data_IF_654126563003
#
_entry.id   IF_654126563003
#
_cell.length_a   1.000
_cell.length_b   1.000
_cell.length_c   1.000
_cell.angle_alpha   90.00
_cell.angle_beta   90.00
_cell.angle_gamma   90.00
#
_symmetry.space_group_name_H-M   'P 1'
#
loop_
_entity.id
_entity.type
_entity.pdbx_description
1 polymer ?
#
# COMPACT_ATOMS: atom_id res chain seq x y z
N UNK A 1 7.10 1.23 8.67
CA UNK A 1 6.75 1.90 6.70
C UNK A 1 5.61 0.94 6.98
N UNK A 2 4.68 1.41 5.78
CA UNK A 2 3.42 0.96 5.31
C UNK A 2 3.86 0.00 4.26
N UNK A 3 3.19 -1.42 4.25
CA UNK A 3 3.05 -2.03 2.69
C UNK A 3 1.90 -1.57 1.97
N UNK A 4 2.11 -1.25 0.82
CA UNK A 4 0.48 -1.09 0.38
C UNK A 4 0.83 -1.67 -1.07
N UNK A 5 -0.05 -2.85 -1.64
CA UNK A 5 -0.10 -4.03 -2.53
C UNK A 5 -1.60 -4.09 -3.10
N UNK A 6 -1.38 -4.43 -4.16
CA UNK A 6 -2.90 -4.11 -5.00
C UNK A 6 -3.20 -6.03 -5.05
N UNK A 7 -4.70 -5.65 -4.65
CA UNK A 7 -5.76 -6.88 -4.16
C UNK A 7 -5.84 -7.66 -5.47
N UNK A 8 -6.33 -8.77 -5.39
CA UNK A 8 -7.26 -9.58 -6.51
C UNK A 8 -8.36 -8.44 -6.75
N UNK A 9 -8.44 -7.99 -7.94
CA UNK A 9 -9.38 -6.99 -8.14
C UNK A 9 -9.10 -5.33 -8.41
N UNK A 10 -7.88 -5.21 -8.44
CA UNK A 10 -6.94 -4.19 -8.72
C UNK A 10 -7.13 -2.88 -7.92
N UNK A 11 -7.80 -3.35 -6.39
CA UNK A 11 -8.15 -2.40 -5.28
C UNK A 11 -6.72 -2.13 -4.62
N UNK A 12 -6.39 -1.04 -4.36
CA UNK A 12 -5.03 -0.82 -3.70
C UNK A 12 -5.74 -1.23 -1.89
N UNK A 13 -4.45 -1.49 -1.15
CA UNK A 13 -4.24 -2.12 0.02
C UNK A 13 -3.44 -1.48 0.84
N UNK A 14 -3.36 -1.66 2.34
CA UNK A 14 -2.42 -1.08 2.94
C UNK A 14 -2.41 -3.08 3.63
N UNK A 15 -0.99 -3.15 4.21
CA UNK A 15 -0.86 -4.46 4.86
C UNK A 15 -0.10 -6.07 4.43
N UNK A 16 -0.33 -6.65 4.93
CA UNK A 16 0.34 -7.94 4.21
C UNK A 16 -0.68 -8.68 3.22
N UNK A 17 -0.23 -9.40 2.43
CA UNK A 17 -0.63 -10.26 1.73
C UNK A 17 0.15 -10.67 0.43
N UNK A 18 -0.83 -11.59 -0.76
CA UNK A 18 0.08 -12.37 -1.77
C UNK A 18 0.39 -10.99 -2.91
N UNK A 19 1.54 -11.59 -3.42
CA UNK A 19 1.97 -10.47 -5.18
C UNK A 19 2.38 -9.30 -3.99
N UNK A 20 2.43 -8.44 -5.73
CA UNK A 20 3.24 -7.22 -5.84
C UNK A 20 3.31 -5.97 -4.26
N UNK A 21 3.88 -5.87 -3.61
CA UNK A 21 4.11 -4.61 -2.80
C UNK A 21 4.52 -3.33 -2.65
N UNK A 22 4.74 -2.36 -2.74
CA UNK A 22 5.39 -1.35 -2.48
C UNK A 22 5.85 -1.05 -0.86
N UNK A 23 6.65 -0.39 -0.89
CA UNK A 23 6.67 0.56 0.91
C UNK A 23 6.56 1.52 0.86
N UNK A 24 5.60 2.23 1.69
CA UNK A 24 5.53 3.62 2.20
C UNK A 24 6.14 3.95 3.18
N UNK A 25 6.91 5.37 3.37
CA UNK A 25 7.25 5.60 4.79
C UNK A 25 5.55 5.93 5.74
N UNK A 26 5.53 6.10 6.89
CA UNK A 26 4.57 5.76 7.73
C UNK A 26 4.15 7.61 7.95
N UNK A 27 4.02 8.43 7.00
CA UNK A 27 3.96 9.68 7.19
C UNK A 27 3.44 10.12 5.83
N UNK A 28 1.97 10.91 6.03
CA UNK A 28 0.99 10.93 4.98
C UNK A 28 1.54 11.99 3.77
N UNK A 29 2.31 12.83 4.48
CA UNK A 29 3.76 13.63 3.49
C UNK A 29 4.38 12.69 2.50
N UNK A 30 4.86 11.34 3.11
CA UNK A 30 4.85 10.48 1.53
C UNK A 30 4.13 9.99 0.67
N UNK A 31 3.06 9.99 1.30
CA UNK A 31 1.96 9.58 0.19
C UNK A 31 1.65 10.35 -1.09
N UNK A 32 1.72 11.85 -0.51
CA UNK A 32 1.60 12.68 -1.65
C UNK A 32 2.58 13.40 -2.66
N UNK A 33 3.61 12.64 -1.91
CA UNK A 33 4.76 12.64 -2.78
C UNK A 33 4.74 11.60 -3.77
N UNK A 34 4.80 10.41 -3.39
CA UNK A 34 4.27 8.96 -4.30
C UNK A 34 3.32 9.72 -4.68
N UNK A 35 2.26 10.29 -4.72
CA UNK A 35 0.68 10.07 -5.59
C UNK A 35 1.33 11.27 -6.84
N UNK A 36 1.82 12.04 -6.33
CA UNK A 36 2.39 13.36 -7.29
C UNK A 36 3.49 12.86 -7.96
N UNK A 37 4.78 11.67 -7.97
CA UNK A 37 5.10 11.18 -9.18
C UNK A 37 4.89 9.71 -9.93
N UNK A 38 3.35 9.54 -9.46
CA UNK A 38 2.74 7.87 -10.04
C UNK A 38 3.93 6.60 -9.51
N UNK A 39 3.86 6.95 -8.41
CA UNK A 39 5.43 6.13 -7.99
C UNK A 39 4.59 4.57 -7.98
N UNK A 40 3.31 4.97 -7.47
CA UNK A 40 2.34 3.60 -6.91
C UNK A 40 2.16 2.45 -8.14
N UNK A 41 2.10 3.21 -9.60
CA UNK A 41 1.88 2.04 -10.90
C UNK A 41 3.12 1.57 -10.68
N UNK A 42 4.06 2.59 -10.74
CA UNK A 42 5.46 2.00 -11.17
C UNK A 42 5.97 0.80 -9.98
N UNK A 43 5.70 1.01 -9.06
CA UNK A 43 6.25 0.04 -7.64
C UNK A 43 5.46 -1.45 -8.04
N UNK A 44 4.04 -1.13 -8.14
CA UNK A 44 3.43 -2.67 -8.44
C UNK A 44 3.27 -2.97 -9.69
N UNK A 45 3.59 -1.98 -10.51
CA UNK A 45 3.81 -2.74 -12.09
C UNK A 45 2.61 -3.15 -12.54
N UNK A 46 1.38 -1.97 -12.23
CA UNK A 46 -0.03 -1.93 -12.04
C UNK A 46 -1.00 -1.29 -12.67
N UNK A 47 -1.53 -1.30 -13.89
CA UNK A 47 -2.41 0.52 -14.17
C UNK A 47 -3.57 0.56 -12.77
N UNK A 48 -2.45 1.77 -11.47
CA UNK A 48 -3.54 2.16 -10.62
C UNK A 48 -4.12 3.29 -10.93
N UNK A 49 -5.64 3.29 -10.67
CA UNK A 49 -6.43 3.86 -10.80
C UNK A 49 -6.80 5.14 -9.80
N UNK A 50 -6.78 6.41 -10.01
CA UNK A 50 -6.89 7.30 -9.69
C UNK A 50 -7.89 7.35 -8.47
N UNK A 51 -9.05 6.59 -8.73
CA UNK A 51 -9.78 6.96 -7.61
C UNK A 51 -9.48 5.72 -6.69
N UNK A 52 -8.92 4.77 -6.60
CA UNK A 52 -7.82 3.62 -5.67
C UNK A 52 -7.06 3.83 -4.70
N UNK A 53 -5.88 5.16 -5.35
CA UNK A 53 -5.43 5.74 -4.77
C UNK A 53 -6.08 6.84 -3.68
N UNK A 54 -6.91 7.87 -4.06
CA UNK A 54 -8.11 8.19 -3.57
C UNK A 54 -8.45 7.79 -2.31
N UNK A 55 -8.63 6.26 -2.36
CA UNK A 55 -9.24 5.31 -1.73
C UNK A 55 -8.46 5.04 -0.61
N UNK A 56 -7.11 4.71 -1.42
CA UNK A 56 -6.20 4.20 0.03
C UNK A 56 -5.57 5.78 0.48
N UNK A 57 -5.47 6.44 0.14
CA UNK A 57 -5.74 7.86 1.31
C UNK A 57 -6.45 7.90 2.23
N UNK A 58 -8.03 7.51 1.91
CA UNK A 58 -9.20 7.78 2.99
C UNK A 58 -8.96 6.60 4.19
N UNK A 59 -8.49 5.70 3.38
CA UNK A 59 -7.91 4.53 4.64
C UNK A 59 -6.68 4.52 5.44
N UNK A 60 -5.95 5.58 4.98
CA UNK A 60 -4.57 6.09 5.75
C UNK A 60 -5.13 5.51 7.11
N UNK A 61 -3.96 4.57 7.41
CA UNK A 61 -3.99 3.93 9.43
C UNK A 61 -3.82 5.37 10.44
N UNK A 62 -4.41 5.91 10.65
CA UNK A 62 -4.53 6.30 12.04
C UNK A 62 -2.85 5.92 12.92
N UNK A 63 -1.76 6.57 13.64
CA UNK A 63 -1.01 6.02 13.79
C UNK A 63 -1.02 5.57 15.17
N UNK A 64 -1.44 4.21 15.51
CA UNK A 64 -1.52 3.90 16.60
C UNK A 64 -0.10 2.58 16.86
N UNK A 65 1.00 2.36 17.01
CA UNK A 65 1.79 1.77 16.29
C UNK A 65 2.20 0.27 16.76
N UNK A 66 0.78 0.05 16.60
CA UNK A 66 0.74 -1.69 16.64
C UNK A 66 -0.33 -2.82 15.64
N UNK A 67 1.00 -2.59 14.43
CA UNK A 67 0.33 -4.18 13.84
C UNK A 67 1.81 -4.70 13.55
N UNK A 68 1.66 -6.21 14.25
CA UNK A 68 2.20 -6.93 13.86
C UNK A 68 2.55 -7.15 12.64
N UNK A 69 3.71 -6.44 11.96
CA UNK A 69 4.10 -7.25 10.92
C UNK A 69 3.78 -8.78 10.52
N UNK A 70 3.35 -9.31 9.32
CA UNK A 70 2.85 -10.60 8.89
C UNK A 70 3.39 -11.49 9.33
N UNK A 71 3.41 -12.18 10.50
CA UNK A 71 3.47 -13.83 10.48
C UNK A 71 3.68 -14.50 9.73
N UNK A 72 5.33 -14.31 9.17
CA UNK A 72 5.49 -15.63 8.21
C UNK A 72 4.90 -16.59 8.62
N UNK A 73 3.71 -17.21 7.72
CA UNK A 73 3.57 -18.68 7.88
C UNK A 73 3.70 -19.29 6.56
N UNK A 74 5.00 -19.56 6.45
CA UNK A 74 4.88 -21.27 5.69
C UNK A 74 4.22 -21.44 4.95
N UNK A 75 4.41 -22.07 3.78
CA UNK A 75 3.36 -23.18 2.77
C UNK A 75 5.03 -23.03 1.32
N UNK A 76 5.42 -24.24 1.81
CA UNK A 76 5.87 -25.76 2.04
C UNK A 76 7.23 -26.26 1.58
#
# INVERSE_FOLDING_TARGET
MLRVRMAAGGALRFGPGPGRGAWLCADIACFDVARRRRAFGRALRADVRPGEIGRLRGAWPSRSGDDPGPADRAES
#
